data_IF_201456481940
#
_entry.id   IF_201456481940
#
_cell.length_a   1.000
_cell.length_b   1.000
_cell.length_c   1.000
_cell.angle_alpha   90.00
_cell.angle_beta   90.00
_cell.angle_gamma   90.00
#
_symmetry.space_group_name_H-M   'P 1'
#
loop_
_entity.id
_entity.type
_entity.pdbx_description
1 polymer ?
#
# COMPACT_ATOMS: atom_id res chain seq x y z
N UNK A 1 -16.04 3.87 -10.03
CA UNK A 1 -14.90 3.87 -9.19
C UNK A 1 -15.09 2.67 -8.65
N UNK A 2 -13.93 2.16 -8.38
CA UNK A 2 -13.48 0.80 -7.93
C UNK A 2 -13.96 1.06 -6.78
N UNK A 3 -14.42 1.95 -5.69
CA UNK A 3 -13.96 1.45 -4.54
C UNK A 3 -15.45 2.00 -3.64
N UNK A 4 -16.45 2.26 -4.64
CA UNK A 4 -17.43 3.41 -4.19
C UNK A 4 -19.17 2.47 -4.39
N UNK A 5 -18.48 0.77 -5.03
CA UNK A 5 -19.91 0.14 -5.42
C UNK A 5 -20.16 -0.74 -3.88
N UNK A 6 -21.62 -0.53 -3.70
CA UNK A 6 -22.33 -1.28 -2.30
C UNK A 6 -21.83 -2.36 -2.29
N UNK A 7 -22.07 -2.99 -3.88
CA UNK A 7 -22.48 -4.49 -4.28
C UNK A 7 -20.85 -5.35 -4.80
N UNK A 8 -20.73 -6.42 -4.03
CA UNK A 8 -19.34 -6.90 -4.57
C UNK A 8 -19.18 -7.56 -5.71
N UNK A 9 -20.31 -7.63 -6.77
CA UNK A 9 -20.15 -8.48 -7.99
C UNK A 9 -19.31 -7.03 -8.43
N UNK A 10 -20.09 -5.64 -8.96
CA UNK A 10 -20.31 -4.35 -9.17
C UNK A 10 -18.55 -3.86 -8.94
N UNK A 11 -18.26 -4.31 -7.81
CA UNK A 11 -16.99 -4.49 -7.41
C UNK A 11 -15.71 -4.95 -8.43
N UNK A 12 -16.34 -6.50 -8.15
CA UNK A 12 -15.29 -7.46 -9.10
C UNK A 12 -15.07 -6.74 -10.30
N UNK A 13 -16.33 -6.58 -11.01
CA UNK A 13 -16.46 -6.12 -12.71
C UNK A 13 -15.52 -4.99 -12.72
N UNK A 14 -15.49 -4.11 -12.06
CA UNK A 14 -14.76 -3.01 -12.24
C UNK A 14 -13.43 -2.74 -11.83
N UNK A 15 -12.65 -3.90 -10.81
CA UNK A 15 -11.77 -4.19 -11.08
C UNK A 15 -11.23 -4.87 -12.59
N UNK A 16 -11.49 -6.43 -12.92
CA UNK A 16 -11.35 -6.67 -14.11
C UNK A 16 -11.56 -5.26 -14.97
N UNK A 17 -12.35 -4.26 -15.51
CA UNK A 17 -12.48 -3.87 -16.42
C UNK A 17 -10.92 -2.79 -15.87
N UNK A 18 -10.61 -2.35 -14.80
CA UNK A 18 -9.67 -1.93 -14.65
C UNK A 18 -8.20 -2.42 -14.74
N UNK A 19 -8.01 -4.13 -15.09
CA UNK A 19 -6.91 -4.79 -15.11
C UNK A 19 -7.10 -4.55 -16.78
N UNK A 20 -8.30 -4.82 -17.33
CA UNK A 20 -7.96 -4.86 -18.75
C UNK A 20 -7.46 -3.16 -18.97
N UNK A 21 -8.14 -2.29 -18.87
CA UNK A 21 -7.08 -1.19 -19.51
C UNK A 21 -6.21 -0.70 -18.76
N UNK A 22 -5.44 -1.46 -17.70
CA UNK A 22 -3.92 -0.88 -17.39
C UNK A 22 -3.14 -2.11 -17.81
N UNK A 23 -3.00 -2.90 -18.60
CA UNK A 23 -3.21 -4.63 -18.44
C UNK A 23 -1.46 -4.21 -19.69
N UNK A 24 -2.00 -2.90 -20.83
CA UNK A 24 -1.42 -2.35 -21.79
C UNK A 24 0.50 -1.43 -21.63
N UNK A 25 -0.22 -0.18 -20.49
CA UNK A 25 0.75 0.29 -20.09
C UNK A 25 1.97 -0.15 -18.67
N UNK A 26 0.91 -1.40 -17.86
CA UNK A 26 1.42 -1.68 -16.86
C UNK A 26 0.97 -3.04 -16.92
N UNK A 27 2.16 -4.04 -17.38
CA UNK A 27 1.66 -5.53 -17.24
C UNK A 27 2.30 -6.29 -15.53
N UNK A 28 3.12 -5.50 -15.08
CA UNK A 28 3.36 -6.18 -13.89
C UNK A 28 2.41 -5.56 -12.67
N UNK A 29 1.76 -4.32 -13.02
CA UNK A 29 0.93 -3.94 -11.59
C UNK A 29 -0.48 -4.61 -11.82
N UNK A 30 -0.79 -5.16 -13.64
CA UNK A 30 -1.92 -5.64 -13.63
C UNK A 30 -1.66 -6.82 -13.18
N UNK A 31 -1.04 -7.76 -13.16
CA UNK A 31 -0.78 -9.21 -13.18
C UNK A 31 -0.51 -8.90 -11.71
N UNK A 32 -0.28 -8.70 -10.69
CA UNK A 32 -0.07 -8.43 -9.74
C UNK A 32 -1.08 -8.10 -8.98
N UNK A 33 -2.30 -6.91 -9.29
CA UNK A 33 -3.37 -7.05 -9.06
C UNK A 33 -4.30 -8.52 -9.58
N UNK A 34 -4.34 -8.93 -10.69
CA UNK A 34 -4.73 -10.39 -11.26
C UNK A 34 -4.74 -11.70 -9.96
N UNK A 35 -3.15 -11.54 -9.42
CA UNK A 35 -3.15 -12.38 -8.55
C UNK A 35 -3.86 -12.48 -7.27
N UNK A 36 -3.78 -11.34 -6.68
CA UNK A 36 -4.29 -10.90 -5.17
C UNK A 36 -5.96 -10.88 -5.31
N UNK A 37 -6.34 -11.68 -4.76
CA UNK A 37 -7.64 -12.51 -4.51
C UNK A 37 -8.10 -11.41 -3.27
N UNK A 38 -6.90 -10.85 -2.05
CA UNK A 38 -7.78 -9.80 -1.05
C UNK A 38 -8.01 -8.70 -1.27
N UNK A 39 -7.67 -8.37 -2.50
CA UNK A 39 -8.07 -6.83 -2.41
C UNK A 39 -9.35 -6.58 -2.51
N UNK A 40 -10.46 -7.16 -2.24
CA UNK A 40 -11.88 -7.27 -2.06
C UNK A 40 -11.67 -7.74 -0.48
N UNK A 41 -11.29 -8.17 -0.19
CA UNK A 41 -11.72 -8.32 1.64
C UNK A 41 -11.98 -7.04 2.09
N UNK A 42 -12.12 -5.61 1.92
CA UNK A 42 -12.70 -4.44 2.78
C UNK A 42 -13.70 -4.17 2.50
N UNK A 43 -14.58 -5.05 1.08
CA UNK A 43 -15.87 -5.01 1.14
C UNK A 43 -16.85 -6.10 1.95
N UNK A 44 -16.06 -6.61 2.73
CA UNK A 44 -16.85 -7.35 3.79
C UNK A 44 -16.48 -6.39 5.02
N UNK A 45 -16.25 -5.24 5.14
CA UNK A 45 -16.60 -4.36 6.57
C UNK A 45 -17.68 -3.15 6.36
N UNK A 46 -17.96 -3.08 7.41
CA UNK A 46 -18.88 -2.05 7.52
C UNK A 46 -18.46 -0.75 6.50
N UNK A 47 -19.58 0.02 5.78
CA UNK A 47 -18.48 1.30 5.15
C UNK A 47 -18.77 2.45 5.90
N UNK A 48 -18.51 2.44 7.04
CA UNK A 48 -18.15 3.34 8.30
C UNK A 48 -16.70 2.92 8.37
N UNK A 49 -16.02 2.27 7.69
CA UNK A 49 -14.39 2.43 7.75
C UNK A 49 -14.23 1.98 6.68
N UNK A 50 -14.62 2.40 5.85
CA UNK A 50 -14.11 2.55 4.36
C UNK A 50 -13.17 3.87 4.42
N UNK A 51 -13.95 4.95 4.57
CA UNK A 51 -13.22 6.63 4.59
C UNK A 51 -11.70 5.95 5.56
N UNK A 52 -11.84 5.39 6.92
CA UNK A 52 -10.33 4.88 7.65
C UNK A 52 -9.25 4.61 6.63
N UNK A 53 -9.96 3.47 6.09
CA UNK A 53 -9.28 2.47 4.88
C UNK A 53 -8.77 3.50 3.70
N UNK A 54 -9.45 3.95 2.94
CA UNK A 54 -9.15 4.96 2.29
C UNK A 54 -7.91 6.20 2.27
N UNK A 55 -8.44 6.78 3.38
CA UNK A 55 -8.18 7.74 3.88
C UNK A 55 -6.38 7.63 4.08
N UNK A 56 -6.01 6.72 4.27
CA UNK A 56 -4.22 6.53 3.87
C UNK A 56 -3.36 7.22 4.69
N UNK A 57 -3.72 8.88 5.03
CA UNK A 57 -2.88 9.54 5.95
C UNK A 57 -2.44 9.18 7.25
N UNK A 58 -3.32 8.08 7.79
CA UNK A 58 -2.40 7.51 9.45
C UNK A 58 -1.41 6.33 8.66
N UNK A 59 -1.42 5.90 7.45
CA UNK A 59 -0.73 4.61 7.31
C UNK A 59 0.79 5.19 6.20
N UNK A 60 0.69 6.61 5.78
CA UNK A 60 1.31 6.72 5.17
C UNK A 60 1.97 8.03 6.04
N UNK A 61 1.62 8.50 7.11
CA UNK A 61 2.24 8.99 8.22
C UNK A 61 3.05 7.87 9.20
N UNK A 62 2.49 6.64 9.35
CA UNK A 62 3.36 5.29 10.27
C UNK A 62 4.48 5.19 9.50
N UNK A 63 4.09 5.10 7.62
CA UNK A 63 5.78 4.96 7.49
C UNK A 63 6.62 5.94 7.09
N UNK A 64 6.12 7.31 6.84
CA UNK A 64 7.08 8.39 6.88
C UNK A 64 7.85 8.15 8.05
N UNK A 65 7.15 7.78 9.97
CA UNK A 65 8.15 7.80 10.87
C UNK A 65 8.86 6.58 10.70
N UNK A 66 8.20 5.21 10.54
CA UNK A 66 8.85 4.46 10.38
C UNK A 66 10.25 4.80 9.34
N UNK A 67 10.00 5.33 8.25
CA UNK A 67 11.20 5.81 7.73
C UNK A 67 12.21 6.66 8.41
N UNK A 68 11.93 7.74 9.02
CA UNK A 68 12.29 8.36 9.76
C UNK A 68 13.47 7.82 11.15
N UNK A 69 12.47 7.44 11.88
CA UNK A 69 13.53 6.35 12.64
C UNK A 69 14.19 5.04 12.26
N UNK A 70 14.39 4.25 11.11
CA UNK A 70 15.05 3.80 10.53
C UNK A 70 16.29 4.23 10.08
N UNK A 71 16.25 5.48 9.36
CA UNK A 71 17.26 6.39 8.73
C UNK A 71 17.98 7.11 10.13
N UNK A 72 17.36 7.03 11.39
CA UNK A 72 18.09 7.56 12.61
C UNK A 72 19.14 6.09 12.89
N UNK A 73 18.50 5.15 13.34
CA UNK A 73 19.72 3.77 13.60
C UNK A 73 20.39 3.60 12.59
N UNK A 74 20.40 3.54 11.52
CA UNK A 74 21.84 3.19 10.39
C UNK A 74 22.91 4.78 10.86
N UNK A 75 22.49 5.64 10.92
CA UNK A 75 23.22 6.56 11.17
C UNK A 75 24.22 6.38 12.26
N UNK A 76 23.47 6.32 13.52
CA UNK A 76 24.26 5.78 14.50
C UNK A 76 25.37 4.78 14.77
N UNK A 77 24.92 3.61 13.85
CA UNK A 77 25.60 2.11 13.29
C UNK A 77 27.06 2.88 13.07
N UNK A 78 26.63 4.05 12.14
CA UNK A 78 27.85 4.52 11.04
C UNK A 78 28.60 5.24 11.74
N UNK A 79 28.22 6.27 12.58
CA UNK A 79 29.06 7.37 13.71
C UNK A 79 29.61 6.55 14.50
N UNK A 80 29.11 5.25 14.97
CA UNK A 80 29.58 4.41 16.23
C UNK A 80 30.66 3.82 16.05
N UNK A 81 30.88 3.06 14.36
CA UNK A 81 32.16 2.62 14.00
C UNK A 81 32.99 3.04 13.27
N UNK A 82 32.83 4.77 13.08
CA UNK A 82 33.81 5.99 13.00
C UNK A 82 34.81 6.37 13.66
N UNK A 83 34.33 6.54 15.14
CA UNK A 83 34.96 6.50 15.81
C UNK A 83 36.10 5.16 16.74
N UNK A 84 35.53 3.81 16.10
CA UNK A 84 36.86 2.81 16.50
C UNK A 84 37.80 3.15 15.32
N UNK A 85 37.93 3.61 14.21
CA UNK A 85 38.85 4.10 13.19
C UNK A 85 39.77 4.77 13.31
N UNK A 86 39.69 5.52 14.30
CA UNK A 86 40.73 7.06 14.62
C UNK A 86 41.09 6.72 15.74
N UNK A 87 41.69 5.56 16.12
CA UNK A 87 42.26 5.06 17.38
C UNK A 87 43.48 4.20 17.11
#
# INVERSE_FOLDING_TARGET
MVYRSEDREETAEALVAFIAKWKTPYPRVAQSLADNQYLLTFSDFSASIWPSIYLMNLIDSFNKEIKKYSRCKAQFSIEEASWIRDK
#
